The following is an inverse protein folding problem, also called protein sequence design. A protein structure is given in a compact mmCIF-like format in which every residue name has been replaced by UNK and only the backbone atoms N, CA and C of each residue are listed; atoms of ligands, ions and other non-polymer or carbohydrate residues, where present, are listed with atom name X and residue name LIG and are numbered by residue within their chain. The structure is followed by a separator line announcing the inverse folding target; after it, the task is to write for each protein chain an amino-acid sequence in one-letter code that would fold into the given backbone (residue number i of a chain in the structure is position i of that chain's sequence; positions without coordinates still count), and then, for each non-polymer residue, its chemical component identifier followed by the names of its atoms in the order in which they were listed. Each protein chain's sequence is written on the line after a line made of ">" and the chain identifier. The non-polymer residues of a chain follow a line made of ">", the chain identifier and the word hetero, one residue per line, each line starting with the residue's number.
data_IF_897178537573
#
_entry.id   IF_897178537573
#
_cell.length_a   1.000
_cell.length_b   1.000
_cell.length_c   1.000
_cell.angle_alpha   90.00
_cell.angle_beta   90.00
_cell.angle_gamma   90.00
#
_symmetry.space_group_name_H-M   'P 1'
#
loop_
_entity.id
_entity.type
_entity.pdbx_description
1 polymer ?
#
# COMPACT_ATOMS: atom_id res chain seq x y z
N UNK A 1 6.19 5.27 4.92
CA UNK A 1 5.04 5.18 6.14
C UNK A 1 5.52 4.90 7.47
N UNK A 2 6.74 4.29 7.98
CA UNK A 2 7.14 3.74 9.00
C UNK A 2 7.63 4.66 9.62
N UNK A 3 8.48 5.85 9.58
CA UNK A 3 8.58 6.65 10.43
C UNK A 3 7.92 7.58 10.78
N UNK A 4 6.61 7.79 10.03
CA UNK A 4 5.42 8.62 10.31
C UNK A 4 4.60 8.66 11.76
N UNK A 5 4.34 6.99 11.71
CA UNK A 5 4.14 6.34 13.21
C UNK A 5 4.85 5.90 14.15
N UNK A 6 5.97 5.36 13.72
CA UNK A 6 6.68 4.99 14.77
C UNK A 6 7.32 6.13 16.06
N UNK A 7 7.33 7.01 15.69
CA UNK A 7 7.63 8.15 16.64
C UNK A 7 6.15 8.26 17.96
N UNK A 8 5.06 7.35 17.14
CA UNK A 8 4.08 8.00 18.22
C UNK A 8 4.15 6.72 19.59
N UNK A 9 4.47 5.35 19.25
CA UNK A 9 4.57 3.85 19.91
C UNK A 9 5.19 4.87 21.03
N UNK A 10 6.47 4.93 20.91
CA UNK A 10 7.10 5.24 22.42
C UNK A 10 6.90 6.01 23.42
N UNK A 11 6.00 7.42 22.43
CA UNK A 11 5.00 7.90 23.94
C UNK A 11 4.02 7.76 24.43
N UNK A 12 3.57 6.58 23.28
CA UNK A 12 1.97 5.32 24.19
C UNK A 12 2.63 4.78 24.90
N UNK A 13 3.37 3.85 24.58
CA UNK A 13 3.92 2.70 25.07
C UNK A 13 5.36 2.43 25.20
N UNK A 14 5.98 3.50 26.14
CA UNK A 14 7.09 3.91 26.13
C UNK A 14 7.92 2.41 26.73
N UNK A 15 7.96 1.67 27.24
CA UNK A 15 8.26 0.14 27.58
C UNK A 15 8.29 -1.15 26.63
N UNK A 16 7.46 -0.32 25.75
CA UNK A 16 7.45 -1.88 25.12
C UNK A 16 9.03 -1.92 24.31
N UNK A 17 9.45 -1.29 23.79
CA UNK A 17 11.33 -1.67 23.51
C UNK A 17 12.11 -2.39 24.09
N UNK A 18 11.71 -2.14 25.68
CA UNK A 18 12.32 -2.82 27.13
C UNK A 18 12.07 -4.36 27.01
N UNK A 19 10.33 -4.16 27.08
CA UNK A 19 9.91 -5.56 26.69
C UNK A 19 9.93 -6.43 25.87
N UNK A 20 10.28 -5.96 25.13
CA UNK A 20 10.31 -6.76 23.32
C UNK A 20 11.90 -7.23 23.41
N UNK A 21 12.72 -6.26 24.02
CA UNK A 21 14.31 -7.26 24.07
C UNK A 21 14.81 -8.30 25.53
N UNK A 22 13.73 -8.20 26.55
CA UNK A 22 14.09 -8.56 27.62
C UNK A 22 12.70 -10.17 28.33
N UNK A 23 11.57 -9.68 27.77
CA UNK A 23 10.69 -10.81 28.18
C UNK A 23 10.59 -11.72 27.37
N UNK A 24 9.94 -13.30 27.54
CA UNK A 24 9.94 -14.01 26.77
C UNK A 24 8.49 -13.92 25.84
N UNK A 25 8.29 -14.23 24.54
CA UNK A 25 7.38 -14.22 23.87
C UNK A 25 7.50 -12.99 22.64
N UNK A 26 8.15 -12.44 23.03
CA UNK A 26 8.81 -10.99 22.10
C UNK A 26 9.99 -12.04 21.05
N UNK A 27 9.73 -11.33 19.66
CA UNK A 27 10.91 -11.88 18.39
C UNK A 27 12.14 -11.31 19.09
N UNK A 28 12.39 -10.44 20.27
CA UNK A 28 14.11 -10.00 20.56
C UNK A 28 14.40 -11.03 21.54
N UNK A 29 13.80 -11.83 22.07
CA UNK A 29 14.03 -12.66 22.99
C UNK A 29 13.77 -13.88 22.45
N UNK A 30 13.37 -14.33 21.38
CA UNK A 30 13.12 -15.59 20.86
C UNK A 30 14.43 -16.60 20.12
N UNK A 31 14.32 -17.32 20.94
CA UNK A 31 15.82 -18.45 20.82
C UNK A 31 15.94 -18.70 18.90
N UNK A 32 14.88 -18.68 18.34
CA UNK A 32 14.77 -18.88 16.59
C UNK A 32 15.12 -18.10 16.19
N UNK A 33 14.57 -16.24 16.78
CA UNK A 33 15.04 -15.02 15.93
C UNK A 33 16.71 -14.94 15.97
N UNK A 34 16.79 -14.42 14.73
CA UNK A 34 18.14 -13.29 14.13
C UNK A 34 17.75 -12.23 14.34
N UNK A 35 16.76 -10.96 14.63
CA UNK A 35 16.71 -9.91 14.58
C UNK A 35 17.74 -9.31 15.84
N UNK A 36 18.44 -9.93 16.73
CA UNK A 36 19.09 -9.63 17.34
C UNK A 36 21.02 -9.19 16.82
N UNK A 37 21.01 -9.78 16.04
CA UNK A 37 21.60 -9.68 15.06
C UNK A 37 22.16 -8.41 14.07
N UNK A 38 20.80 -7.89 13.89
CA UNK A 38 20.60 -6.60 12.95
C UNK A 38 20.71 -5.24 14.00
N UNK A 39 21.20 -5.29 15.24
CA UNK A 39 20.99 -4.21 15.93
C UNK A 39 22.55 -3.76 16.06
N UNK A 40 22.02 -2.33 16.26
CA UNK A 40 23.53 -1.53 16.16
C UNK A 40 23.38 -0.49 17.28
N UNK A 41 24.50 0.21 17.68
CA UNK A 41 24.67 1.54 18.08
C UNK A 41 25.31 2.30 18.00
N UNK A 42 25.56 3.38 17.20
CA UNK A 42 26.73 4.65 16.86
C UNK A 42 26.52 5.44 17.77
N UNK A 43 27.67 5.84 18.66
CA UNK A 43 27.20 6.89 19.56
C UNK A 43 28.68 8.05 18.94
N UNK A 44 28.11 8.88 18.79
CA UNK A 44 28.94 10.62 18.21
C UNK A 44 28.33 11.80 19.10
N UNK A 45 29.65 12.43 18.59
CA UNK A 45 29.04 14.34 18.96
C UNK A 45 28.78 15.11 17.92
N UNK A 46 27.89 16.00 18.14
CA UNK A 46 27.05 16.60 17.43
C UNK A 46 27.96 18.02 17.26
N UNK A 47 28.55 18.45 15.80
CA UNK A 47 29.65 19.42 15.05
C UNK A 47 28.76 20.42 14.28
N UNK A 48 27.07 19.94 14.29
CA UNK A 48 26.46 21.41 13.15
C UNK A 48 25.07 20.80 13.39
N UNK A 49 24.14 22.20 13.61
CA UNK A 49 23.04 21.79 13.82
C UNK A 49 22.24 22.75 12.66
N UNK A 50 21.37 22.13 11.46
CA UNK A 50 20.81 23.34 10.57
C UNK A 50 19.88 23.48 10.75
N UNK A 51 18.96 24.29 11.22
CA UNK A 51 17.69 24.22 11.95
C UNK A 51 16.63 24.37 10.58
N UNK A 52 14.66 23.87 10.60
CA UNK A 52 13.71 24.11 9.98
C UNK A 52 13.81 22.34 9.28
N UNK A 53 12.79 22.27 8.80
CA UNK A 53 12.31 20.73 8.58
C UNK A 53 12.47 21.03 7.17
N UNK A 54 13.89 19.30 6.58
CA UNK A 54 14.09 18.85 7.55
C UNK A 54 15.56 19.19 8.64
N UNK A 55 15.32 19.25 9.48
CA UNK A 55 16.37 19.18 10.78
C UNK A 55 17.73 18.33 10.78
N UNK A 56 18.78 19.36 10.05
CA UNK A 56 19.79 18.66 9.73
C UNK A 56 20.88 18.20 10.79
N UNK A 57 21.42 17.10 11.32
CA UNK A 57 22.15 17.08 12.57
C UNK A 57 23.84 16.46 12.41
N UNK A 58 24.69 17.35 12.24
CA UNK A 58 26.28 16.91 11.69
C UNK A 58 26.72 16.20 12.84
N UNK A 59 27.35 15.07 12.70
CA UNK A 59 27.88 14.34 13.86
C UNK A 59 29.45 14.59 13.28
N UNK A 60 30.13 14.21 14.30
CA UNK A 60 32.13 14.04 13.96
C UNK A 60 32.31 12.82 12.89
N UNK A 61 31.34 11.50 13.45
CA UNK A 61 31.49 10.44 12.32
C UNK A 61 30.15 9.76 11.80
N UNK A 62 30.13 9.52 10.88
CA UNK A 62 28.92 8.88 10.10
C UNK A 62 28.88 7.26 10.37
N UNK A 63 27.54 6.84 10.63
CA UNK A 63 27.74 5.43 10.95
C UNK A 63 28.57 4.48 9.90
N UNK A 64 28.69 5.01 8.76
CA UNK A 64 29.24 3.83 7.89
C UNK A 64 27.61 3.19 6.80
N UNK A 65 26.35 3.64 7.34
CA UNK A 65 25.71 2.21 7.18
C UNK A 65 24.35 3.15 6.49
N UNK A 66 23.40 2.17 6.37
CA UNK A 66 22.15 3.19 6.23
C UNK A 66 21.57 2.90 7.37
N UNK A 67 20.76 4.23 8.10
CA UNK A 67 20.17 4.08 9.39
C UNK A 67 18.68 4.87 9.53
N UNK A 68 18.61 4.62 8.33
CA UNK A 68 16.61 5.16 7.70
C UNK A 68 16.19 4.25 8.95
N UNK A 69 14.90 4.90 9.64
CA UNK A 69 14.28 4.64 10.28
C UNK A 69 14.51 4.46 11.90
N UNK A 70 15.53 4.15 11.67
CA UNK A 70 16.38 4.55 13.57
C UNK A 70 16.31 5.65 14.18
N UNK A 71 16.45 5.73 15.29
CA UNK A 71 16.39 7.22 16.24
C UNK A 71 17.87 7.84 16.58
N UNK A 72 17.60 8.69 16.32
CA UNK A 72 18.83 9.31 17.10
C UNK A 72 18.38 9.72 18.75
N UNK A 73 18.90 9.05 19.82
CA UNK A 73 18.92 9.45 20.97
C UNK A 73 20.24 10.78 21.62
N UNK A 74 19.66 11.08 22.16
CA UNK A 74 19.94 12.29 22.78
C UNK A 74 21.04 12.31 24.42
N UNK A 75 22.17 12.01 24.05
CA UNK A 75 22.38 11.61 25.54
C UNK A 75 22.78 12.23 26.80
N UNK A 76 23.49 14.00 25.96
CA UNK A 76 23.62 15.20 26.85
C UNK A 76 22.95 16.40 26.61
N UNK A 77 23.21 17.52 26.92
CA UNK A 77 22.95 18.77 27.00
C UNK A 77 21.10 19.00 27.03
N UNK A 78 20.43 20.03 26.65
CA UNK A 78 19.54 20.45 26.94
C UNK A 78 18.26 19.65 25.88
N UNK A 79 18.65 19.03 25.39
CA UNK A 79 17.86 18.05 24.43
C UNK A 79 17.65 16.42 25.28
N UNK A 80 18.62 16.11 26.45
CA UNK A 80 18.88 14.64 27.04
C UNK A 80 17.95 14.10 27.34
N UNK A 81 17.76 12.51 27.01
CA UNK A 81 17.13 11.72 26.93
C UNK A 81 15.88 12.04 26.09
N UNK A 82 15.81 12.53 25.41
CA UNK A 82 15.09 12.37 24.59
C UNK A 82 15.39 11.85 22.88
N UNK A 83 14.42 11.21 22.14
CA UNK A 83 14.34 10.51 21.25
C UNK A 83 13.90 10.82 19.56
N UNK A 84 14.51 11.20 18.95
CA UNK A 84 13.85 11.25 17.85
C UNK A 84 14.33 10.41 16.07
N UNK A 85 13.09 10.23 15.61
CA UNK A 85 13.31 9.46 14.15
C UNK A 85 14.02 10.31 13.05
N UNK A 86 15.10 9.24 12.49
CA UNK A 86 15.27 9.22 11.78
C UNK A 86 15.01 8.99 10.51
N UNK A 87 14.81 10.08 8.91
CA UNK A 87 14.60 10.29 7.64
C UNK A 87 16.04 8.96 6.96
N UNK A 88 17.12 9.31 7.10
CA UNK A 88 18.39 9.26 6.51
C UNK A 88 19.67 9.73 6.86
N UNK A 89 20.57 8.94 6.51
CA UNK A 89 22.07 9.08 6.86
C UNK A 89 22.63 9.49 5.44
N UNK A 90 23.12 10.47 5.58
CA UNK A 90 24.40 10.88 4.27
C UNK A 90 25.74 11.38 4.82
N UNK A 91 26.29 10.41 4.99
CA UNK A 91 27.89 10.01 5.07
C UNK A 91 27.96 10.33 6.71
N UNK A 92 28.18 11.51 7.42
CA UNK A 92 27.70 12.13 8.70
C UNK A 92 26.67 13.07 9.08
N UNK A 93 25.95 13.54 8.13
CA UNK A 93 24.42 14.25 8.28
C UNK A 93 23.07 13.29 8.53
N UNK A 94 22.65 13.74 9.60
CA UNK A 94 21.71 12.55 10.24
C UNK A 94 20.54 13.42 9.82
N UNK A 95 19.39 13.70 8.85
CA UNK A 95 18.49 13.97 8.41
C UNK A 95 17.14 13.40 9.34
N UNK A 96 16.60 14.40 10.66
CA UNK A 96 15.15 13.86 10.97
C UNK A 96 13.90 13.97 9.87
N UNK A 97 13.20 13.10 10.36
CA UNK A 97 11.70 12.86 9.89
C UNK A 97 11.16 14.53 10.16
N UNK A 98 10.17 14.56 8.96
CA UNK A 98 9.29 16.34 8.96
C UNK A 98 8.91 16.33 10.06
N UNK A 99 8.19 15.36 10.72
CA UNK A 99 7.21 15.45 12.07
C UNK A 99 8.28 15.38 13.35
N UNK A 100 9.33 15.20 13.01
CA UNK A 100 10.18 15.19 14.68
C UNK A 100 9.39 16.35 15.07
N UNK A 101 9.95 16.44 16.55
CA UNK A 101 9.57 17.34 17.30
C UNK A 101 10.52 18.53 17.36
N UNK A 102 9.89 19.47 16.89
CA UNK A 102 10.85 20.86 16.78
C UNK A 102 11.28 21.63 17.82
N UNK A 103 10.84 21.13 18.76
CA UNK A 103 11.16 22.11 20.20
C UNK A 103 12.91 20.94 20.53
N UNK A 104 12.61 19.86 20.51
CA UNK A 104 13.38 18.84 21.31
C UNK A 104 15.04 19.02 19.74
N UNK A 105 14.99 18.74 18.56
CA UNK A 105 15.33 18.95 17.57
C UNK A 105 16.29 20.35 17.40
N UNK A 106 15.53 21.32 18.08
CA UNK A 106 15.92 23.09 18.31
C UNK A 106 16.75 22.97 19.48
N UNK A 107 16.63 21.98 20.47
CA UNK A 107 17.29 21.98 22.00
C UNK A 107 19.12 21.68 21.51
N UNK A 108 19.38 20.94 20.61
CA UNK A 108 20.42 19.71 20.17
C UNK A 108 21.41 21.20 19.94
N UNK A 109 22.96 20.86 20.44
CA UNK A 109 24.06 21.96 20.00
C UNK A 109 25.22 21.65 19.91
N UNK A 110 25.72 21.90 18.76
CA UNK A 110 27.16 21.37 18.80
C UNK A 110 27.83 21.08 19.96
N UNK A 111 28.50 20.05 20.42
CA UNK A 111 29.27 19.44 21.92
C UNK A 111 28.16 18.41 22.25
N UNK A 112 27.25 18.58 21.83
CA UNK A 112 25.97 17.23 21.95
C UNK A 112 26.39 16.04 21.70
N UNK A 113 26.32 15.34 22.87
CA UNK A 113 26.53 13.43 22.54
C UNK A 113 25.38 12.57 22.35
N UNK A 114 25.18 11.81 21.33
CA UNK A 114 24.44 11.51 20.52
C UNK A 114 24.39 9.81 20.30
N UNK A 115 23.44 8.83 20.06
CA UNK A 115 23.56 7.73 19.83
C UNK A 115 22.43 7.51 18.76
N UNK A 116 22.69 7.14 17.54
CA UNK A 116 22.37 6.17 16.82
C UNK A 116 21.87 5.24 16.90
N UNK A 117 20.05 4.31 16.99
CA UNK A 117 20.09 3.33 17.90
C UNK A 117 18.68 2.54 17.06
N UNK A 118 19.10 1.77 16.57
CA UNK A 118 17.86 1.08 16.19
C UNK A 118 16.79 -0.08 16.86
N UNK A 119 17.06 -0.07 18.25
CA UNK A 119 16.29 -0.93 19.17
C UNK A 119 14.90 -0.96 18.54
N UNK A 120 14.18 0.45 18.63
CA UNK A 120 12.83 0.39 18.40
C UNK A 120 12.15 0.20 16.56
N UNK A 121 13.37 0.54 15.79
CA UNK A 121 12.79 0.28 15.20
C UNK A 121 12.36 -1.25 14.48
N UNK A 122 13.20 -2.51 14.71
CA UNK A 122 13.54 -3.52 14.83
C UNK A 122 12.44 -3.94 15.84
N UNK A 123 12.04 -3.70 17.01
CA UNK A 123 11.06 -4.04 17.76
C UNK A 123 9.50 -3.67 17.09
N UNK A 124 9.67 -2.79 16.64
CA UNK A 124 8.74 -1.80 15.90
C UNK A 124 7.93 -3.32 14.68
N UNK A 125 8.52 -3.91 13.83
CA UNK A 125 8.52 -4.26 12.72
C UNK A 125 7.48 -5.62 12.81
N UNK A 126 6.59 -5.75 14.89
CA UNK A 126 6.29 -6.63 14.92
C UNK A 126 5.22 -6.49 16.21
N UNK A 127 5.45 -5.13 16.28
CA UNK A 127 4.62 -4.52 17.34
C UNK A 127 3.30 -4.89 17.31
N UNK A 128 3.01 -5.07 15.86
CA UNK A 128 1.48 -5.49 15.80
C UNK A 128 0.93 -6.53 15.91
N UNK A 129 2.08 -7.89 16.02
CA UNK A 129 1.00 -8.75 16.88
C UNK A 129 1.04 -9.21 18.50
N UNK A 130 1.32 -7.32 19.09
CA UNK A 130 0.43 -7.33 20.52
C UNK A 130 -0.14 -6.41 20.83
N UNK A 131 -1.36 -6.08 19.36
CA UNK A 131 -2.01 -5.09 19.17
C UNK A 131 -3.30 -5.95 19.07
N UNK A 132 -3.86 -7.12 19.18
CA UNK A 132 -4.85 -8.24 19.05
C UNK A 132 -6.28 -7.72 19.37
N UNK A 133 -7.32 -6.89 18.24
CA UNK A 133 -8.29 -6.62 19.15
C UNK A 133 -9.29 -7.82 19.96
N UNK A 134 -9.97 -7.27 21.02
CA UNK A 134 -11.14 -8.57 21.38
C UNK A 134 -11.90 -9.02 20.85
N UNK A 135 -12.24 -7.72 19.71
CA UNK A 135 -13.61 -8.09 18.99
C UNK A 135 -13.26 -9.41 18.23
N UNK A 136 -13.55 -10.33 17.63
CA UNK A 136 -13.08 -11.33 16.71
C UNK A 136 -13.37 -10.98 15.23
N UNK A 137 -14.43 -10.13 14.78
CA UNK A 137 -14.78 -9.51 13.47
C UNK A 137 -13.41 -9.16 12.86
N UNK A 138 -12.68 -8.45 13.59
CA UNK A 138 -11.67 -8.03 13.32
C UNK A 138 -10.16 -9.59 12.66
N UNK A 139 -11.20 -9.73 11.67
CA UNK A 139 -10.94 -11.30 11.49
C UNK A 139 -9.53 -11.50 10.69
N UNK A 140 -8.94 -10.40 10.44
CA UNK A 140 -7.75 -10.49 9.84
C UNK A 140 -6.56 -10.52 11.19
N UNK A 141 -6.85 -10.33 12.51
CA UNK A 141 -6.15 -10.30 13.45
C UNK A 141 -6.37 -11.66 13.92
N UNK A 142 -6.92 -12.75 13.29
CA UNK A 142 -7.31 -13.95 13.81
C UNK A 142 -5.94 -15.32 13.72
N UNK A 143 -5.12 -14.83 12.79
CA UNK A 143 -3.37 -15.43 12.23
C UNK A 143 -2.39 -15.11 13.56
N UNK A 144 -3.15 -14.44 14.60
CA UNK A 144 -2.57 -14.46 15.99
C UNK A 144 -3.24 -14.87 17.19
N UNK A 145 -4.21 -15.50 16.78
CA UNK A 145 -4.89 -16.75 17.67
C UNK A 145 -4.76 -17.61 17.86
N UNK A 146 -4.38 -18.48 18.70
CA UNK A 146 -4.15 -20.36 19.32
C UNK A 146 -6.11 -20.58 18.78
N UNK A 147 -6.00 -21.93 18.70
CA UNK A 147 -7.40 -22.85 18.42
C UNK A 147 -8.22 -22.31 19.81
N UNK A 148 -7.97 -22.00 20.81
CA UNK A 148 -9.08 -21.58 22.09
C UNK A 148 -9.40 -19.88 21.68
N UNK A 149 -9.06 -19.43 21.05
CA UNK A 149 -9.49 -17.67 20.31
C UNK A 149 -8.84 -16.78 20.87
N UNK A 150 -7.27 -17.18 21.89
CA UNK A 150 -6.62 -16.51 22.46
C UNK A 150 -5.48 -15.85 22.03
N UNK A 151 -4.72 -14.94 22.07
CA UNK A 151 -3.96 -14.06 21.47
C UNK A 151 -2.74 -15.29 21.69
N UNK A 152 -1.48 -15.38 20.67
CA UNK A 152 -0.70 -16.21 21.51
C UNK A 152 1.09 -15.92 21.17
N UNK A 153 0.93 -14.39 21.09
CA UNK A 153 1.71 -13.71 22.11
C UNK A 153 1.24 -12.54 23.23
N UNK A 154 2.24 -12.23 23.71
CA UNK A 154 2.23 -11.69 24.66
C UNK A 154 1.40 -9.93 24.67
N UNK A 155 0.56 -9.60 24.64
CA UNK A 155 -0.35 -8.37 24.57
C UNK A 155 -0.09 -6.99 25.19
N UNK A 156 -0.02 -5.82 24.84
CA UNK A 156 0.16 -4.39 25.24
C UNK A 156 -1.55 -4.18 25.89
N UNK A 157 -1.27 -3.63 26.89
CA UNK A 157 -2.34 -2.62 27.89
C UNK A 157 -2.97 -1.85 26.61
N UNK A 158 -2.23 -0.93 25.70
CA UNK A 158 -2.77 0.26 25.26
C UNK A 158 -2.87 -0.91 23.59
N UNK A 159 -3.96 0.02 23.09
CA UNK A 159 -4.60 -0.08 21.61
C UNK A 159 -4.13 0.90 20.52
N UNK A 160 -2.79 1.20 20.53
CA UNK A 160 -2.21 1.89 19.24
C UNK A 160 -3.59 2.35 18.02
N UNK A 161 -4.56 1.11 17.58
CA UNK A 161 -5.00 0.90 16.07
C UNK A 161 -6.42 1.86 16.92
N UNK A 162 -6.91 1.79 17.59
CA UNK A 162 -7.97 2.64 18.51
C UNK A 162 -7.61 3.59 18.64
N UNK A 163 -7.03 4.11 19.26
CA UNK A 163 -6.22 5.77 19.63
C UNK A 163 -5.85 6.28 17.90
N UNK A 164 -5.12 5.60 17.28
CA UNK A 164 -5.06 6.25 15.73
C UNK A 164 -6.15 6.51 15.24
N UNK A 165 -7.51 5.20 14.92
CA UNK A 165 -8.53 5.36 14.26
C UNK A 165 -9.48 6.72 14.90
N UNK A 166 -9.32 7.31 16.35
CA UNK A 166 -10.24 8.09 16.68
C UNK A 166 -9.58 9.33 16.71
N UNK A 167 -8.07 9.62 16.31
CA UNK A 167 -7.36 10.63 16.22
C UNK A 167 -7.44 11.23 14.75
N UNK A 168 -7.61 10.34 13.75
CA UNK A 168 -7.67 10.31 11.87
C UNK A 168 -9.29 10.82 11.50
N UNK A 169 -10.38 9.88 12.54
CA UNK A 169 -11.53 10.07 11.78
C UNK A 169 -12.53 10.84 12.98
N UNK A 170 -12.21 10.84 13.70
CA UNK A 170 -12.63 11.58 15.39
C UNK A 170 -13.77 10.65 15.82
N UNK A 171 -13.92 9.55 15.17
CA UNK A 171 -14.81 8.54 16.01
C UNK A 171 -13.97 6.83 15.65
N UNK A 172 -15.02 5.75 16.38
CA UNK A 172 -14.48 4.74 15.67
C UNK A 172 -15.82 4.14 14.38
N UNK A 173 -15.24 2.90 14.05
CA UNK A 173 -15.62 2.81 13.01
C UNK A 173 -16.76 1.73 12.72
N UNK A 174 -18.50 2.04 13.36
CA UNK A 174 -19.51 1.38 13.60
C UNK A 174 -20.55 0.81 12.12
N UNK A 175 -20.11 1.55 11.53
CA UNK A 175 -21.22 1.22 10.53
C UNK A 175 -22.26 1.99 10.37
N UNK A 176 -22.66 2.56 11.49
CA UNK A 176 -23.66 3.78 11.25
C UNK A 176 -23.11 5.12 10.39
N UNK A 177 -23.51 5.03 9.46
CA UNK A 177 -24.04 6.87 8.48
C UNK A 177 -25.37 6.96 7.78
N UNK A 178 -24.96 8.24 7.58
CA UNK A 178 -26.50 8.85 7.28
C UNK A 178 -26.08 8.82 5.47
N UNK A 179 -26.98 8.77 4.77
CA UNK A 179 -26.80 8.95 3.55
C UNK A 179 -26.18 7.97 3.00
N UNK A 180 -26.13 7.94 1.68
CA UNK A 180 -25.73 6.68 0.35
C UNK A 180 -24.00 7.06 0.82
N UNK A 181 -23.32 5.63 0.77
CA UNK A 181 -21.80 5.76 0.41
C UNK A 181 -21.03 4.37 -0.54
N UNK A 182 -21.02 4.98 -1.42
CA UNK A 182 -19.72 4.09 -2.26
C UNK A 182 -18.14 4.01 -1.45
N UNK A 183 -17.91 3.13 -1.14
CA UNK A 183 -16.42 2.74 -0.62
C UNK A 183 -15.40 2.26 -1.93
N UNK A 184 -14.65 3.13 -1.89
CA UNK A 184 -13.58 2.39 -2.92
C UNK A 184 -12.05 2.06 -2.46
N UNK A 185 -11.95 0.69 -2.46
CA UNK A 185 -10.84 0.31 -1.71
C UNK A 185 -9.61 -0.48 -3.44
N UNK A 186 -8.44 -0.60 -3.26
CA UNK A 186 -7.52 -1.29 -3.96
C UNK A 186 -7.00 -2.39 -3.70
N UNK A 187 -6.90 -2.94 -4.28
CA UNK A 187 -6.33 -4.79 -3.94
C UNK A 187 -4.48 -4.43 -3.98
N UNK A 188 -3.83 -4.00 -4.40
CA UNK A 188 -2.32 -3.84 -3.62
C UNK A 188 -1.90 -3.18 -2.82
N UNK A 189 -3.19 -2.16 -1.69
CA UNK A 189 -3.05 -1.37 -0.95
C UNK A 189 -2.44 -1.86 0.12
N UNK A 190 -0.99 -1.72 0.71
CA UNK A 190 0.03 -1.85 1.74
C UNK A 190 -0.11 -1.13 2.99
N UNK A 191 -0.61 -0.08 2.82
CA UNK A 191 -0.93 0.91 3.74
C UNK A 191 -2.61 0.50 4.40
N UNK A 192 -3.45 0.56 3.96
CA UNK A 192 -4.51 -0.03 4.51
C UNK A 192 -5.24 -0.59 3.42
N UNK A 193 -4.88 -1.95 3.88
CA UNK A 193 -5.22 -3.24 3.73
C UNK A 193 -6.81 -3.58 3.15
N UNK A 194 -6.74 -4.46 1.94
CA UNK A 194 -8.18 -4.57 1.26
C UNK A 194 -9.32 -4.64 2.39
N UNK A 195 -8.80 -6.30 3.25
CA UNK A 195 -9.81 -6.74 4.14
C UNK A 195 -10.70 -5.88 4.72
N UNK A 196 -10.05 -4.49 5.41
CA UNK A 196 -10.46 -3.98 6.21
C UNK A 196 -11.62 -2.85 5.60
N UNK A 197 -11.87 -2.95 3.88
CA UNK A 197 -12.89 -2.57 3.54
C UNK A 197 -14.24 -3.37 3.41
N UNK A 198 -13.88 -4.93 3.60
CA UNK A 198 -14.75 -5.82 3.78
C UNK A 198 -15.67 -5.68 4.70
N UNK A 199 -14.04 -5.77 6.00
CA UNK A 199 -14.65 -5.67 7.75
C UNK A 199 -15.57 -4.35 7.82
N UNK A 200 -15.42 -3.18 7.36
CA UNK A 200 -16.73 -2.05 7.24
C UNK A 200 -17.69 -2.51 6.52
N UNK A 201 -17.99 -2.70 5.61
CA UNK A 201 -19.02 -3.40 4.42
C UNK A 201 -19.97 -4.15 5.61
N UNK A 202 -19.15 -5.12 6.53
CA UNK A 202 -19.73 -6.39 7.17
C UNK A 202 -20.03 -5.08 8.46
N UNK A 203 -19.30 -3.75 9.08
CA UNK A 203 -20.33 -3.27 10.62
C UNK A 203 -21.33 -2.48 9.26
N UNK A 204 -21.32 -1.70 8.23
CA UNK A 204 -22.39 -1.33 7.96
C UNK A 204 -24.11 -2.12 7.45
N UNK A 205 -23.52 -3.30 7.47
CA UNK A 205 -24.64 -4.53 7.29
C UNK A 205 -25.09 -4.91 8.52
N UNK A 206 -24.54 -4.48 9.41
CA UNK A 206 -24.86 -5.12 11.16
C UNK A 206 -26.12 -3.90 11.37
N UNK A 207 -25.25 -2.32 11.04
CA UNK A 207 -25.48 -1.26 11.39
C UNK A 207 -27.39 -0.82 10.73
N UNK A 208 -27.32 -1.22 9.39
CA UNK A 208 -28.45 -0.66 8.64
C UNK A 208 -29.64 -1.85 8.60
N UNK A 209 -29.36 -3.15 8.38
CA UNK A 209 -30.00 -4.27 8.47
C UNK A 209 -30.69 -4.54 6.73
N UNK A 210 -31.59 -4.59 6.50
CA UNK A 210 -32.52 -4.76 5.11
C UNK A 210 -32.32 -3.18 4.80
N UNK A 211 -31.81 -2.28 5.30
CA UNK A 211 -31.55 -0.66 4.97
C UNK A 211 -30.02 -0.80 3.44
N UNK A 212 -28.96 -1.62 4.11
CA UNK A 212 -28.05 -2.04 3.98
C UNK A 212 -27.31 -2.04 2.35
N UNK A 213 -28.42 -2.22 1.48
CA UNK A 213 -28.28 -1.88 -0.15
C UNK A 213 -28.61 -1.00 -0.50
N UNK A 214 -29.70 0.43 0.37
CA UNK A 214 -30.05 1.28 -0.22
C UNK A 214 -29.02 2.35 0.20
N UNK A 215 -27.90 2.24 1.36
CA UNK A 215 -26.87 3.39 1.48
C UNK A 215 -25.49 2.15 1.46
N UNK A 216 -25.31 1.08 1.03
CA UNK A 216 -24.02 1.17 0.60
C UNK A 216 -23.52 0.09 -0.36
N UNK A 217 -22.39 0.56 -1.35
CA UNK A 217 -21.56 -0.32 -2.34
C UNK A 217 -19.82 0.39 -1.97
N UNK A 218 -19.59 -0.70 -2.60
CA UNK A 218 -18.11 -1.22 -2.57
C UNK A 218 -17.86 -1.21 -3.99
N UNK A 219 -17.05 -0.86 -4.36
CA UNK A 219 -15.76 -1.18 -5.24
C UNK A 219 -14.29 -1.52 -4.69
N UNK A 220 -13.69 -2.74 -5.36
CA UNK A 220 -12.65 -3.45 -5.34
C UNK A 220 -11.79 -3.07 -6.99
N UNK A 221 -10.59 -2.43 -7.07
CA UNK A 221 -9.78 -1.83 -7.99
C UNK A 221 -8.64 -2.63 -8.32
N UNK A 222 -8.28 -3.81 -8.97
CA UNK A 222 -6.79 -4.23 -8.90
C UNK A 222 -5.99 -4.10 -9.56
N UNK A 223 -5.05 -4.48 -9.21
CA UNK A 223 -3.55 -3.53 -9.86
C UNK A 223 -3.16 -2.42 -9.45
N UNK A 224 -4.03 -1.92 -8.57
CA UNK A 224 -3.74 -0.35 -7.65
C UNK A 224 -2.96 -0.53 -6.53
N UNK A 225 -2.23 0.52 -6.25
CA UNK A 225 -1.84 0.71 -4.62
C UNK A 225 -2.06 1.80 -3.74
N UNK A 226 -1.50 2.18 -2.71
CA UNK A 226 -2.19 3.38 -1.85
C UNK A 226 -2.01 4.78 -2.50
N UNK A 227 -0.88 4.69 -3.30
CA UNK A 227 -0.55 5.41 -3.90
C UNK A 227 -0.05 5.36 -5.54
N UNK A 228 -0.74 6.76 -6.47
CA UNK A 228 -0.50 6.42 -7.84
C UNK A 228 0.84 6.36 -8.18
N UNK A 229 1.33 5.38 -9.51
CA UNK A 229 2.83 5.31 -9.89
C UNK A 229 3.22 6.16 -10.41
N UNK A 230 4.16 6.71 -10.08
CA UNK A 230 5.06 8.09 -10.05
C UNK A 230 6.19 7.81 -11.29
N UNK A 231 7.12 6.53 -10.92
CA UNK A 231 8.35 6.55 -11.64
C UNK A 231 8.23 5.20 -12.48
N UNK A 232 8.80 5.67 -13.59
CA UNK A 232 8.36 4.49 -15.20
C UNK A 232 8.14 2.67 -14.80
N UNK A 233 8.96 2.20 -13.78
CA UNK A 233 9.11 0.70 -13.10
C UNK A 233 8.37 0.46 -12.17
N UNK A 234 7.54 1.59 -11.54
CA UNK A 234 6.18 1.81 -10.90
C UNK A 234 4.77 1.73 -11.50
N UNK A 235 4.85 1.79 -12.86
CA UNK A 235 3.86 2.28 -13.88
C UNK A 235 3.65 0.99 -14.91
N UNK A 236 4.52 -0.40 -14.63
CA UNK A 236 5.11 -1.27 -15.17
C UNK A 236 4.11 -2.24 -14.19
N UNK A 237 3.82 -2.10 -12.96
CA UNK A 237 3.36 -2.82 -11.97
C UNK A 237 2.13 -2.60 -11.24
N UNK A 238 1.84 -1.09 -11.35
CA UNK A 238 0.43 -0.95 -10.77
C UNK A 238 -0.26 0.03 -11.93
N UNK A 239 -1.13 0.25 -11.56
CA UNK A 239 -2.09 1.93 -12.20
C UNK A 239 -2.40 2.75 -10.96
N UNK A 240 -2.58 3.77 -11.76
CA UNK A 240 -3.54 4.82 -10.74
C UNK A 240 -5.19 4.57 -10.70
N UNK A 241 -5.84 4.64 -9.65
CA UNK A 241 -7.16 4.44 -9.66
C UNK A 241 -7.94 5.39 -9.37
N UNK A 242 -6.92 7.00 -9.63
CA UNK A 242 -7.36 8.20 -9.55
C UNK A 242 -8.42 8.16 -11.04
N UNK A 243 -8.64 7.36 -11.83
CA UNK A 243 -10.02 7.39 -12.81
C UNK A 243 -11.17 6.69 -12.10
N UNK A 244 -10.86 5.36 -11.51
CA UNK A 244 -12.28 4.34 -10.47
C UNK A 244 -12.73 5.77 -9.95
N UNK A 245 -11.84 6.33 -9.17
CA UNK A 245 -12.28 7.39 -8.23
C UNK A 245 -13.26 8.10 -8.72
N UNK A 246 -13.12 8.95 -9.76
CA UNK A 246 -13.52 9.82 -10.54
C UNK A 246 -15.01 9.38 -10.83
N UNK A 247 -14.72 8.20 -11.78
CA UNK A 247 -16.16 7.25 -11.89
C UNK A 247 -16.98 7.07 -10.56
N UNK A 248 -16.58 6.45 -9.34
CA UNK A 248 -17.33 6.54 -8.31
C UNK A 248 -17.85 7.67 -7.92
N UNK A 249 -17.06 8.94 -7.73
CA UNK A 249 -17.69 10.09 -7.65
C UNK A 249 -18.90 10.44 -8.26
N UNK A 250 -19.28 9.52 -9.89
CA UNK A 250 -20.46 10.08 -10.54
C UNK A 250 -21.53 8.95 -10.72
N UNK A 251 -20.76 7.89 -10.03
CA UNK A 251 -22.04 6.42 -9.40
C UNK A 251 -22.39 7.28 -8.32
N UNK A 252 -21.79 7.99 -7.66
CA UNK A 252 -22.68 8.08 -6.43
C UNK A 252 -23.65 9.24 -6.48
N UNK A 253 -23.21 10.47 -7.18
CA UNK A 253 -23.69 11.71 -7.77
C UNK A 253 -25.35 11.08 -8.12
N UNK A 254 -25.38 9.70 -8.76
CA UNK A 254 -26.25 9.92 -9.87
C UNK A 254 -26.94 8.47 -8.85
N UNK A 255 -26.65 7.92 -8.11
CA UNK A 255 -27.29 7.02 -7.07
C UNK A 255 -27.68 7.82 -6.11
N UNK A 256 -27.28 9.52 -5.40
CA UNK A 256 -27.90 10.31 -4.69
C UNK A 256 -29.30 10.85 -5.41
N UNK A 257 -28.66 11.57 -6.38
CA UNK A 257 -29.66 12.62 -7.35
C UNK A 257 -30.73 12.02 -8.34
N UNK A 258 -30.51 10.42 -8.41
CA UNK A 258 -31.22 9.75 -9.49
C UNK A 258 -31.60 8.28 -8.98
N UNK A 259 -31.05 7.84 -8.10
CA UNK A 259 -32.07 6.55 -7.78
C UNK A 259 -31.12 5.36 -8.26
N UNK A 260 -29.95 5.52 -8.56
CA UNK A 260 -29.29 4.67 -9.91
C UNK A 260 -28.22 3.62 -9.08
N UNK A 261 -28.49 2.96 -8.81
CA UNK A 261 -27.92 2.19 -7.73
C UNK A 261 -26.00 1.49 -8.75
N UNK A 262 -24.82 1.78 -7.47
CA UNK A 262 -23.52 1.85 -8.39
C UNK A 262 -23.70 -0.23 -8.39
N UNK A 263 -23.46 -0.71 -9.40
CA UNK A 263 -22.84 -2.07 -9.35
C UNK A 263 -21.47 -3.20 -8.77
N UNK A 264 -21.51 -3.39 -7.25
CA UNK A 264 -20.35 -3.57 -6.48
C UNK A 264 -19.67 -4.20 -7.05
N UNK A 265 -18.42 -4.52 -6.98
CA UNK A 265 -17.79 -5.45 -7.22
C UNK A 265 -17.80 -6.99 -6.87
N UNK A 266 -17.72 -8.17 -7.39
CA UNK A 266 -17.82 -9.34 -6.78
C UNK A 266 -16.25 -9.65 -6.35
N UNK A 267 -16.72 -10.22 -4.90
CA UNK A 267 -15.85 -10.81 -4.52
C UNK A 267 -15.46 -12.16 -3.25
N UNK A 268 -14.98 -12.77 -3.30
CA UNK A 268 -14.92 -13.35 -1.84
C UNK A 268 -13.23 -13.09 -0.72
N UNK A 269 -13.42 -13.75 0.09
CA UNK A 269 -12.44 -13.36 1.12
C UNK A 269 -11.71 -14.76 1.27
N UNK A 270 -10.68 -15.22 1.09
CA UNK A 270 -9.83 -16.24 1.91
C UNK A 270 -8.54 -16.03 2.47
N UNK A 271 -8.43 -16.33 3.37
CA UNK A 271 -7.04 -16.23 4.28
C UNK A 271 -6.71 -14.67 4.69
N UNK A 272 -7.54 -13.55 4.86
CA UNK A 272 -7.57 -12.46 4.52
C UNK A 272 -7.15 -11.84 3.63
N UNK A 273 -7.63 -12.59 2.30
CA UNK A 273 -6.97 -11.89 1.14
C UNK A 273 -8.66 -11.76 0.38
N UNK A 274 -8.35 -10.02 -0.24
CA UNK A 274 -9.76 -10.36 -0.97
C UNK A 274 -9.07 -11.04 -2.93
N UNK A 275 -10.31 -11.91 -3.38
CA UNK A 275 -10.34 -12.29 -4.48
C UNK A 275 -11.26 -11.64 -5.28
N UNK A 276 -11.25 -11.70 -6.03
CA UNK A 276 -12.08 -10.98 -7.72
C UNK A 276 -12.11 -12.11 -8.86
N UNK A 277 -13.34 -12.80 -9.29
CA UNK A 277 -13.30 -13.16 -10.20
C UNK A 277 -12.59 -12.81 -11.45
N UNK A 278 -11.99 -13.59 -12.31
CA UNK A 278 -10.98 -13.32 -13.51
C UNK A 278 -11.86 -12.82 -14.50
N UNK A 279 -13.30 -13.27 -14.94
CA UNK A 279 -14.10 -12.47 -15.92
C UNK A 279 -14.30 -11.33 -15.66
N UNK A 280 -14.81 -10.19 -16.52
CA UNK A 280 -15.64 -8.92 -16.10
C UNK A 280 -16.88 -9.03 -16.19
N UNK A 281 -17.61 -10.12 -16.63
CA UNK A 281 -19.04 -10.28 -16.34
C UNK A 281 -19.42 -10.75 -14.91
N UNK A 282 -18.34 -11.86 -13.88
CA UNK A 282 -18.60 -12.09 -13.03
C UNK A 282 -18.36 -11.33 -12.05
N UNK A 283 -16.54 -10.82 -12.15
CA UNK A 283 -16.06 -9.53 -11.55
C UNK A 283 -17.18 -8.39 -11.33
N UNK A 284 -17.93 -7.84 -12.19
CA UNK A 284 -18.58 -6.69 -12.23
C UNK A 284 -17.95 -5.48 -11.95
N UNK A 285 -18.41 -4.57 -11.08
CA UNK A 285 -18.14 -3.18 -10.36
C UNK A 285 -17.96 -2.27 -12.27
N UNK A 286 -16.59 -1.58 -12.00
CA UNK A 286 -16.48 -0.52 -13.02
C UNK A 286 -15.25 -0.83 -13.77
N UNK A 287 -14.37 -1.98 -13.48
CA UNK A 287 -12.56 -1.87 -13.56
C UNK A 287 -12.61 -3.14 -15.51
N UNK A 288 -11.87 -2.65 -16.08
CA UNK A 288 -11.78 -3.34 -17.16
C UNK A 288 -10.99 -4.71 -16.54
N UNK A 289 -11.28 -6.01 -17.31
CA UNK A 289 -10.27 -6.94 -16.92
C UNK A 289 -9.33 -7.06 -18.35
N UNK A 290 -8.58 -7.39 -18.01
CA UNK A 290 -7.41 -8.15 -19.50
C UNK A 290 -6.98 -9.09 -19.41
N UNK A 291 -7.30 -10.47 -20.35
CA UNK A 291 -6.65 -11.67 -20.57
C UNK A 291 -5.30 -11.39 -21.83
N UNK A 292 -4.21 -11.23 -21.14
CA UNK A 292 -3.02 -11.10 -21.83
C UNK A 292 -2.19 -12.69 -21.97
N UNK A 293 -1.54 -12.94 -23.22
CA UNK A 293 -0.92 -14.03 -23.42
C UNK A 293 0.50 -13.84 -24.11
N UNK A 294 1.52 -14.68 -24.09
CA UNK A 294 2.71 -14.51 -24.97
C UNK A 294 2.98 -16.40 -25.20
N UNK A 295 2.76 -16.34 -27.22
CA UNK A 295 2.56 -17.29 -27.46
C UNK A 295 1.63 -18.13 -26.73
N UNK A 296 0.48 -17.72 -26.58
CA UNK A 296 -1.14 -18.49 -25.81
C UNK A 296 -0.85 -18.65 -24.28
N UNK A 297 -0.28 -18.50 -24.18
CA UNK A 297 0.33 -18.84 -22.51
C UNK A 297 0.49 -17.42 -21.15
N UNK A 298 1.03 -17.58 -20.12
CA UNK A 298 1.07 -16.47 -19.21
C UNK A 298 2.94 -16.32 -19.48
N UNK A 299 3.74 -17.26 -20.08
CA UNK A 299 5.20 -17.70 -20.14
C UNK A 299 5.23 -17.86 -21.59
N UNK A 300 5.94 -17.53 -21.53
CA UNK A 300 6.81 -17.59 -23.53
C UNK A 300 8.30 -18.10 -23.07
N UNK A 301 9.21 -19.21 -23.51
CA UNK A 301 10.73 -19.16 -24.01
C UNK A 301 10.57 -19.24 -25.19
N UNK A 302 12.31 -17.83 -25.97
CA UNK A 302 12.17 -17.60 -27.02
C UNK A 302 13.81 -17.41 -27.31
N UNK A 303 14.15 -17.88 -28.05
CA UNK A 303 15.65 -17.57 -28.90
C UNK A 303 15.86 -16.36 -28.90
N UNK A 304 17.27 -15.52 -28.64
CA UNK A 304 17.07 -13.95 -29.12
C UNK A 304 16.95 -13.91 -30.17
N UNK A 305 16.00 -12.96 -30.72
CA UNK A 305 15.59 -12.39 -32.14
C UNK A 305 14.66 -13.44 -32.64
N UNK A 306 14.26 -14.09 -31.82
CA UNK A 306 12.55 -14.79 -32.25
C UNK A 306 11.46 -13.86 -31.81
N UNK A 307 10.55 -14.01 -32.98
CA UNK A 307 9.45 -13.10 -32.55
C UNK A 307 8.12 -13.91 -31.43
N UNK A 308 8.26 -13.50 -30.57
CA UNK A 308 6.64 -13.58 -29.80
C UNK A 308 5.51 -13.07 -30.02
N UNK A 309 4.73 -13.81 -30.08
CA UNK A 309 3.26 -13.11 -30.42
C UNK A 309 2.69 -13.01 -28.98
N UNK A 310 1.77 -11.52 -28.96
CA UNK A 310 1.44 -11.43 -27.57
C UNK A 310 -0.08 -11.08 -28.11
N UNK A 311 -0.76 -11.52 -27.24
CA UNK A 311 -2.44 -11.43 -27.81
C UNK A 311 -2.88 -11.06 -26.56
N UNK A 312 -3.76 -10.09 -26.55
CA UNK A 312 -5.23 -9.42 -25.47
C UNK A 312 -5.96 -9.40 -25.54
N UNK A 313 -7.43 -10.50 -24.52
CA UNK A 313 -9.11 -9.78 -24.50
C UNK A 313 -9.16 -9.34 -23.86
N UNK A 314 -9.71 -7.85 -23.88
CA UNK A 314 -10.28 -6.99 -22.74
C UNK A 314 -11.16 -6.51 -22.51
N UNK A 315 -12.07 -6.38 -21.23
CA UNK A 315 -13.54 -6.30 -21.46
C UNK A 315 -13.58 -5.51 -20.07
N UNK A 316 -14.62 -4.49 -20.60
CA UNK A 316 -16.09 -3.96 -19.37
C UNK A 316 -16.94 -4.79 -18.86
N UNK A 317 -17.08 -4.63 -17.61
CA UNK A 317 -17.79 -5.15 -17.28
C UNK A 317 -19.18 -4.66 -17.86
N UNK A 318 -20.21 -5.86 -17.54
CA UNK A 318 -21.37 -5.41 -18.10
C UNK A 318 -22.05 -4.08 -17.91
N UNK A 319 -22.30 -2.99 -18.50
CA UNK A 319 -23.22 -1.88 -17.91
C UNK A 319 -21.91 -0.45 -17.66
N UNK A 320 -20.22 -1.14 -17.45
CA UNK A 320 -19.43 -0.08 -16.97
C UNK A 320 -18.80 0.62 -17.97
N UNK A 321 -19.28 0.76 -18.92
CA UNK A 321 -19.12 1.41 -20.40
C UNK A 321 -18.12 0.38 -21.33
N UNK A 322 -17.24 1.62 -21.55
CA UNK A 322 -16.38 1.01 -22.69
C UNK A 322 -15.06 0.74 -22.51
N UNK A 323 -14.09 0.09 -23.38
CA UNK A 323 -13.01 0.11 -23.54
C UNK A 323 -12.39 1.16 -24.36
N UNK A 324 -11.61 2.03 -23.79
CA UNK A 324 -11.47 3.21 -24.86
C UNK A 324 -9.83 3.67 -24.68
N UNK A 325 -8.89 2.42 -24.22
CA UNK A 325 -7.39 2.95 -24.94
C UNK A 325 -7.11 1.61 -24.07
N UNK A 326 -5.43 1.33 -25.01
CA UNK A 326 -4.79 0.36 -24.53
C UNK A 326 -3.41 0.94 -25.18
N UNK A 327 -2.22 0.43 -23.88
CA UNK A 327 -0.99 0.67 -24.63
C UNK A 327 -0.08 -0.22 -24.07
N UNK A 328 0.46 -1.04 -24.88
CA UNK A 328 2.17 -2.05 -24.55
C UNK A 328 3.11 -0.91 -24.03
N UNK A 329 3.86 -1.97 -23.50
CA UNK A 329 5.41 -1.37 -22.74
C UNK A 329 5.80 -2.71 -23.05
N UNK A 330 6.84 -3.47 -24.31
CA UNK A 330 6.60 -4.49 -24.71
C UNK A 330 8.06 -4.76 -23.98
N UNK A 331 8.97 -3.80 -23.35
CA UNK A 331 9.97 -4.10 -22.63
C UNK A 331 9.98 -4.56 -21.19
N UNK A 332 8.70 -4.19 -20.60
CA UNK A 332 8.28 -4.03 -19.41
C UNK A 332 9.05 -3.00 -18.06
N UNK A 333 9.31 -1.48 -18.85
CA UNK A 333 9.89 -0.95 -18.17
C UNK A 333 9.09 0.24 -17.64
N UNK A 334 7.79 0.25 -18.20
CA UNK A 334 6.93 1.30 -17.67
C UNK A 334 6.97 2.66 -18.26
N UNK A 335 7.43 2.54 -19.38
CA UNK A 335 7.14 3.43 -20.79
C UNK A 335 5.68 3.31 -21.30
N UNK A 336 4.98 4.26 -20.96
CA UNK A 336 3.87 3.77 -21.50
C UNK A 336 3.63 5.06 -22.45
N UNK A 337 3.80 5.47 -23.21
CA UNK A 337 4.49 6.49 -24.03
C UNK A 337 3.68 5.84 -25.89
N UNK A 338 3.81 4.73 -25.78
CA UNK A 338 3.40 4.51 -27.28
C UNK A 338 1.93 4.70 -27.24
N UNK A 339 1.69 4.65 -29.01
CA UNK A 339 0.16 4.98 -29.46
C UNK A 339 -0.78 4.30 -28.22
N UNK A 340 -1.79 4.78 -28.09
CA UNK A 340 -2.90 4.03 -28.08
C UNK A 340 -3.73 3.60 -29.04
N UNK A 341 -4.17 2.28 -28.94
CA UNK A 341 -4.40 0.92 -29.99
C UNK A 341 -5.80 0.67 -29.74
N UNK A 342 -6.55 1.53 -29.16
CA UNK A 342 -8.29 1.11 -30.20
C UNK A 342 -8.65 2.52 -30.57
N UNK A 343 -9.25 1.74 -31.50
CA UNK A 343 -9.21 2.55 -32.59
C UNK A 343 -10.91 2.84 -32.72
N UNK A 344 -11.60 1.96 -31.68
CA UNK A 344 -13.26 1.98 -31.58
C UNK A 344 -13.63 1.82 -30.38
N UNK A 345 -14.16 2.72 -29.39
CA UNK A 345 -14.86 2.20 -28.48
C UNK A 345 -15.84 0.88 -28.40
N UNK A 346 -15.21 -0.07 -27.73
CA UNK A 346 -16.29 -1.20 -27.52
C UNK A 346 -16.21 -1.82 -25.76
N UNK A 347 -16.94 -2.76 -25.47
CA UNK A 347 -17.24 -3.20 -24.52
C UNK A 347 -16.22 -4.50 -24.25
N UNK A 348 -15.91 -4.87 -25.51
CA UNK A 348 -14.90 -6.43 -25.98
C UNK A 348 -13.90 -5.76 -27.03
N UNK A 349 -12.42 -6.03 -26.77
CA UNK A 349 -11.85 -5.74 -27.29
C UNK A 349 -10.42 -6.55 -27.41
N UNK A 350 -9.88 -7.04 -28.57
CA UNK A 350 -9.20 -7.95 -29.04
C UNK A 350 -7.66 -7.27 -29.62
N UNK A 351 -6.70 -7.48 -29.26
CA UNK A 351 -5.46 -7.07 -29.73
C UNK A 351 -4.57 -7.99 -30.18
N UNK A 352 -3.43 -7.82 -30.76
CA UNK A 352 -2.44 -8.62 -30.81
C UNK A 352 -1.24 -7.71 -31.77
N UNK A 353 -0.35 -8.31 -31.15
CA UNK A 353 1.16 -7.60 -31.68
C UNK A 353 2.46 -8.76 -31.66
N UNK A 354 3.42 -8.54 -31.92
CA UNK A 354 4.67 -9.63 -32.68
C UNK A 354 5.99 -8.37 -31.46
N UNK A 355 6.78 -9.50 -31.15
CA UNK A 355 8.61 -8.07 -30.91
C UNK A 355 9.15 -9.37 -30.48
N UNK A 356 10.09 -8.67 -30.81
CA UNK A 356 11.78 -9.93 -30.83
C UNK A 356 12.39 -8.66 -29.98
N UNK A 357 12.62 -9.88 -29.03
CA UNK A 357 13.80 -9.15 -27.89
C UNK A 357 15.54 -9.41 -28.21
N UNK A 358 16.04 -8.40 -28.08
CA UNK A 358 17.75 -8.37 -28.90
C UNK A 358 18.69 -8.86 -27.82
N UNK A 359 18.26 -8.93 -26.57
CA UNK A 359 19.40 -9.56 -25.36
C UNK A 359 18.14 -10.36 -24.37
N UNK A 360 19.42 -11.70 -24.25
CA UNK A 360 19.10 -12.23 -23.20
C UNK A 360 18.56 -11.89 -21.84
N UNK A 361 17.85 -12.60 -20.87
CA UNK A 361 16.80 -12.43 -20.10
C UNK A 361 15.52 -12.73 -19.74
N UNK A 362 15.13 -12.66 -18.45
CA UNK A 362 13.55 -12.51 -18.33
C UNK A 362 13.52 -11.11 -18.77
N UNK A 363 12.19 -10.74 -18.95
CA UNK A 363 11.56 -9.65 -19.33
C UNK A 363 9.47 -9.93 -19.22
N UNK A 364 9.48 -8.92 -18.86
CA UNK A 364 7.71 -8.50 -18.89
C UNK A 364 6.94 -7.74 -19.36
N UNK A 365 6.21 -8.28 -20.76
CA UNK A 365 5.58 -7.82 -21.74
C UNK A 365 4.26 -6.75 -20.80
N UNK A 366 3.96 -5.98 -20.85
CA UNK A 366 2.81 -4.87 -20.57
C UNK A 366 1.85 -4.63 -21.65
N UNK A 367 1.02 -4.38 -20.70
CA UNK A 367 -0.76 -4.22 -20.91
C UNK A 367 -1.65 -3.24 -20.51
N UNK A 368 -1.26 -2.22 -20.24
CA UNK A 368 -2.19 -0.90 -19.55
C UNK A 368 -3.77 -0.55 -20.60
N UNK A 369 -4.71 -0.84 -20.16
CA UNK A 369 -5.75 -0.42 -20.39
C UNK A 369 -6.73 1.00 -19.94
N UNK A 370 -7.66 1.19 -20.29
CA UNK A 370 -8.99 1.82 -19.37
C UNK A 370 -10.50 1.55 -20.33
N UNK A 371 -11.32 1.71 -19.34
CA UNK A 371 -12.17 1.90 -19.91
C UNK A 371 -13.22 3.29 -19.60
N UNK A 372 -14.06 3.59 -20.09
CA UNK A 372 -14.74 4.76 -20.12
C UNK A 372 -16.28 4.27 -20.11
N UNK A 373 -16.74 5.30 -19.03
CA UNK A 373 -18.44 4.78 -19.10
C UNK A 373 -19.42 5.43 -20.43
N UNK A 374 -19.11 6.15 -20.93
CA UNK A 374 -19.80 6.85 -22.37
C UNK A 374 -18.84 6.33 -23.56
N UNK A 375 -17.50 5.62 -23.35
CA UNK A 375 -17.05 5.19 -24.46
C UNK A 375 -16.04 6.86 -25.20
N UNK A 376 -15.97 7.63 -24.06
CA UNK A 376 -15.22 8.65 -24.34
C UNK A 376 -13.74 8.63 -24.39
N UNK A 377 -13.22 8.82 -25.76
CA UNK A 377 -11.68 8.44 -25.75
C UNK A 377 -10.74 9.76 -25.35
N UNK A 378 -11.75 10.83 -25.31
CA UNK A 378 -10.28 12.03 -25.47
C UNK A 378 -10.40 12.68 -24.53
N UNK A 379 -11.77 12.15 -23.48
CA UNK A 379 -11.70 12.66 -21.83
C UNK A 379 -10.56 12.30 -21.26
N UNK A 380 -9.48 12.89 -20.68
CA UNK A 380 -9.00 12.22 -19.54
C UNK A 380 -9.27 11.92 -18.65
N UNK A 381 -10.76 12.25 -18.34
CA UNK A 381 -11.35 11.99 -17.10
C UNK A 381 -12.00 10.80 -17.02
N UNK A 382 -12.14 9.89 -15.54
CA UNK A 382 -13.59 8.80 -15.19
C UNK A 382 -12.40 7.41 -16.26
N UNK A 383 -11.08 7.45 -16.47
CA UNK A 383 -10.77 6.52 -17.13
C UNK A 383 -10.57 5.64 -16.38
N UNK A 384 -11.62 4.37 -16.35
CA UNK A 384 -10.73 3.57 -15.17
C UNK A 384 -9.90 2.10 -16.19
N UNK A 385 -8.80 2.23 -15.28
CA UNK A 385 -7.31 1.73 -15.20
C UNK A 385 -7.45 0.10 -14.88
N UNK A 386 -6.86 -0.52 -15.97
CA UNK A 386 -6.42 -2.15 -15.38
C UNK A 386 -4.83 -2.17 -16.21
N UNK A 387 -4.06 -3.44 -16.11
CA UNK A 387 -2.99 -3.58 -16.17
C UNK A 387 -2.37 -4.99 -16.18
N UNK A 388 -1.64 -5.66 -17.17
CA UNK A 388 -1.44 -7.18 -17.25
C UNK A 388 -0.15 -7.39 -17.49
N UNK A 389 0.36 -8.60 -17.37
CA UNK A 389 1.75 -8.69 -17.94
C UNK A 389 2.37 -10.33 -17.94
N UNK A 390 2.93 -10.46 -18.80
CA UNK A 390 3.64 -12.13 -19.28
C UNK A 390 4.76 -12.21 -19.18
N UNK A 391 5.31 -13.27 -18.66
CA UNK A 391 6.49 -13.55 -18.49
C UNK A 391 7.43 -13.62 -20.21
N UNK A 392 8.67 -13.14 -20.65
CA UNK A 392 8.94 -13.51 -22.07
C UNK A 392 10.71 -14.42 -21.14
N UNK A 393 10.65 -15.19 -21.46
CA UNK A 393 12.21 -15.39 -21.18
C UNK A 393 12.85 -15.55 -22.29
N UNK A 394 14.07 -14.99 -22.79
CA UNK A 394 14.68 -15.10 -23.85
C UNK A 394 16.11 -15.63 -23.45
N UNK A 395 16.67 -17.02 -24.40
CA UNK A 395 18.08 -17.65 -23.89
C UNK A 395 18.47 -17.45 -25.07
#
# INVERSE_FOLDING_TARGET
>A
YFANISGMIPAMDPNYVDDFWSKPGYLGTDPGSKIGEARFKHDATVTGVEGGPPFLIELTEGPGRDCADAHLIVLSGEAQGNSLPIKQVDGKTVALIMTADPAVAAAIRPGDSVRIDNDWTLALQTYHRHQVPADPKYYGWNQFRGEAGTPIYPQRGVMVGTAGTTNSAGSMLEGDHDGKMLMLAVLLDIDSFPWQADWYRSQVKAAKGDGFGENYALYFIDNAHHENPMRPIQRAHAISYGGALQQALRDLAAWVEKGVHPVDTVYTVADTQVLVPASAAERKGIQPVIDLKANGSLRAEVAVGEPVKLTATIEAPPGAGKVVSAQWDLEGTGDLSGAEQVASPAERVSLSTEHSYSQPGTRFAVLRVASQREGDAETPYARVQNIARVRVVVS
#
